data_IF_050219834420
#
_entry.id   IF_050219834420
#
_cell.length_a   1.000
_cell.length_b   1.000
_cell.length_c   1.000
_cell.angle_alpha   90.00
_cell.angle_beta   90.00
_cell.angle_gamma   90.00
#
_symmetry.space_group_name_H-M   'P 1'
#
loop_
_entity.id
_entity.type
_entity.pdbx_description
1 polymer ?
#
# COMPACT_ATOMS: atom_id res chain seq x y z
N UNK A 1 -41.70 -25.76 36.54
CA UNK A 1 -41.86 -26.10 35.31
C UNK A 1 -41.99 -24.69 34.57
N UNK A 2 -43.40 -24.97 34.17
CA UNK A 2 -43.92 -24.06 33.35
C UNK A 2 -43.55 -22.06 33.99
N UNK A 3 -43.61 -21.80 34.82
CA UNK A 3 -43.39 -20.62 35.72
C UNK A 3 -41.80 -20.50 35.38
N UNK A 4 -40.95 -21.47 35.26
CA UNK A 4 -39.23 -21.25 35.11
C UNK A 4 -38.85 -20.61 33.60
N UNK A 5 -39.91 -21.28 32.76
CA UNK A 5 -39.90 -21.17 31.20
C UNK A 5 -40.65 -19.95 31.22
N UNK A 6 -41.71 -19.53 31.76
CA UNK A 6 -42.84 -18.13 31.30
C UNK A 6 -41.34 -16.86 31.81
N UNK A 7 -40.62 -17.05 33.28
CA UNK A 7 -39.72 -16.21 33.58
C UNK A 7 -38.58 -15.72 32.80
N UNK A 8 -38.34 -17.00 32.11
CA UNK A 8 -36.65 -17.18 31.02
C UNK A 8 -37.28 -16.05 29.93
N UNK A 9 -38.35 -16.19 29.36
CA UNK A 9 -38.79 -16.23 28.35
C UNK A 9 -39.15 -14.84 28.46
N UNK A 10 -39.71 -14.09 29.15
CA UNK A 10 -39.81 -12.54 30.01
C UNK A 10 -38.43 -12.17 29.98
N UNK A 11 -37.55 -12.61 30.44
CA UNK A 11 -35.94 -11.93 30.52
C UNK A 11 -35.74 -12.01 29.16
N UNK A 12 -35.87 -12.89 27.84
CA UNK A 12 -34.94 -13.01 26.85
C UNK A 12 -35.92 -11.67 26.03
N UNK A 13 -37.08 -11.70 26.23
CA UNK A 13 -37.65 -10.49 25.43
C UNK A 13 -37.53 -9.41 26.15
N UNK A 14 -36.86 -8.65 27.11
CA UNK A 14 -36.47 -7.86 27.78
C UNK A 14 -35.39 -7.44 27.19
N UNK A 15 -33.99 -8.39 26.45
CA UNK A 15 -32.91 -7.97 25.95
C UNK A 15 -33.34 -7.93 24.58
N UNK A 16 -34.12 -8.24 23.62
CA UNK A 16 -34.36 -7.95 22.40
C UNK A 16 -35.43 -7.20 22.84
N UNK A 17 -35.01 -5.23 22.34
CA UNK A 17 -36.25 -4.57 22.24
C UNK A 17 -37.15 -4.15 20.80
N UNK A 18 -37.96 -5.17 21.30
CA UNK A 18 -39.11 -5.62 20.37
C UNK A 18 -40.21 -4.06 21.12
N UNK A 19 -40.92 -3.50 19.97
CA UNK A 19 -41.66 -2.44 20.32
C UNK A 19 -43.01 -3.13 21.04
N UNK A 20 -43.18 -1.78 21.79
CA UNK A 20 -44.65 -2.45 22.67
C UNK A 20 -46.06 -2.75 22.76
N UNK A 21 -46.39 -4.40 22.55
CA UNK A 21 -47.36 -4.51 21.95
C UNK A 21 -48.30 -4.44 23.89
N UNK A 22 -48.34 -3.93 24.51
CA UNK A 22 -49.53 -3.63 25.37
C UNK A 22 -50.81 -3.94 25.09
N UNK A 23 -51.21 -3.88 23.98
CA UNK A 23 -52.00 -3.48 23.35
C UNK A 23 -52.99 -5.29 22.89
N UNK A 24 -52.73 -5.67 22.90
CA UNK A 24 -52.90 -7.11 22.12
C UNK A 24 -53.25 -8.53 23.19
N UNK A 25 -53.38 -8.06 24.68
CA UNK A 25 -53.62 -8.85 25.63
C UNK A 25 -55.20 -8.86 26.10
N UNK A 26 -56.20 -8.08 25.73
CA UNK A 26 -57.75 -7.94 26.13
C UNK A 26 -58.89 -8.81 25.13
N UNK A 27 -58.16 -9.38 25.07
CA UNK A 27 -59.66 -10.22 24.17
C UNK A 27 -59.49 -11.74 24.34
N UNK A 28 -59.64 -12.54 25.11
CA UNK A 28 -59.95 -13.89 25.67
C UNK A 28 -61.03 -14.23 26.79
N UNK A 29 -62.43 -13.93 26.46
CA UNK A 29 -63.43 -14.74 27.42
C UNK A 29 -64.63 -14.91 26.84
N UNK A 30 -64.64 -15.17 24.98
CA UNK A 30 -65.71 -15.65 24.11
C UNK A 30 -65.04 -16.31 23.23
N UNK A 31 -65.20 -17.56 23.47
CA UNK A 31 -65.02 -18.55 22.49
C UNK A 31 -64.51 -20.12 22.88
N UNK A 32 -64.91 -20.65 23.94
CA UNK A 32 -65.40 -21.75 24.48
C UNK A 32 -66.04 -22.43 25.14
N UNK A 33 -67.42 -22.95 23.56
CA UNK A 33 -68.17 -23.57 23.64
C UNK A 33 -68.34 -23.66 21.98
N UNK A 34 -68.45 -25.21 22.07
CA UNK A 34 -68.07 -26.00 20.94
C UNK A 34 -67.07 -25.66 19.78
N UNK A 35 -65.95 -26.50 20.86
CA UNK A 35 -64.75 -27.76 19.65
C UNK A 35 -64.56 -28.54 20.55
N UNK A 36 -64.98 -30.43 20.36
CA UNK A 36 -65.05 -31.46 21.51
C UNK A 36 -63.00 -31.42 21.44
N UNK A 37 -62.69 -32.27 22.35
CA UNK A 37 -61.76 -32.70 22.68
C UNK A 37 -60.74 -33.21 21.41
N UNK A 38 -60.04 -32.60 21.14
CA UNK A 38 -58.71 -32.75 20.47
C UNK A 38 -57.42 -32.10 21.01
N UNK A 39 -56.58 -33.32 21.18
CA UNK A 39 -55.82 -33.79 21.86
C UNK A 39 -54.14 -32.25 22.13
N UNK A 40 -54.44 -32.12 23.42
CA UNK A 40 -53.84 -30.65 24.26
C UNK A 40 -52.19 -31.33 24.54
N UNK A 41 -52.02 -32.24 24.03
CA UNK A 41 -50.24 -33.27 23.87
C UNK A 41 -49.45 -32.87 22.97
N UNK A 42 -50.42 -32.16 22.06
CA UNK A 42 -49.29 -32.02 20.53
C UNK A 42 -48.37 -30.32 20.86
N UNK A 43 -48.83 -29.62 21.22
CA UNK A 43 -49.03 -27.87 21.35
C UNK A 43 -47.60 -27.62 21.84
N UNK A 44 -47.39 -28.50 23.66
CA UNK A 44 -45.78 -27.99 23.96
C UNK A 44 -44.86 -28.18 23.35
N UNK A 45 -44.88 -29.84 22.93
CA UNK A 45 -43.49 -30.13 21.80
C UNK A 45 -43.84 -29.27 20.56
N UNK A 46 -44.47 -28.77 20.23
CA UNK A 46 -43.71 -27.47 19.07
C UNK A 46 -43.19 -26.42 19.46
N UNK A 47 -44.02 -25.98 20.25
CA UNK A 47 -43.44 -25.02 20.99
C UNK A 47 -41.78 -24.97 21.74
N UNK A 48 -41.65 -25.86 22.57
CA UNK A 48 -40.28 -26.56 22.85
C UNK A 48 -39.75 -26.44 21.82
N UNK A 49 -39.84 -27.04 20.56
CA UNK A 49 -38.78 -26.93 19.41
C UNK A 49 -38.51 -25.70 18.75
N UNK A 50 -39.50 -25.29 18.64
CA UNK A 50 -39.74 -23.68 17.70
C UNK A 50 -38.56 -22.89 18.84
N UNK A 51 -38.64 -23.49 19.99
CA UNK A 51 -37.77 -22.32 21.00
C UNK A 51 -36.09 -22.67 20.84
N UNK A 52 -36.08 -24.05 20.96
CA UNK A 52 -34.67 -24.65 20.91
C UNK A 52 -34.15 -24.39 19.11
N UNK A 53 -35.10 -24.36 18.36
CA UNK A 53 -34.72 -23.45 16.99
C UNK A 53 -34.63 -22.02 16.77
N UNK A 54 -35.08 -21.20 17.91
CA UNK A 54 -34.96 -20.17 17.96
C UNK A 54 -33.89 -19.47 18.47
N UNK A 55 -33.48 -20.70 19.74
CA UNK A 55 -32.07 -20.39 20.35
C UNK A 55 -30.62 -20.53 20.11
N UNK A 56 -30.47 -21.31 18.85
CA UNK A 56 -29.63 -21.73 18.51
C UNK A 56 -29.11 -20.38 17.18
N UNK A 57 -29.86 -19.42 16.93
CA UNK A 57 -28.87 -18.43 15.91
C UNK A 57 -27.99 -18.04 15.80
N UNK A 58 -27.13 -18.18 17.67
CA UNK A 58 -26.44 -17.20 18.23
C UNK A 58 -24.98 -18.41 18.55
N UNK A 59 -25.55 -19.75 18.04
CA UNK A 59 -24.02 -21.10 18.17
C UNK A 59 -24.16 -20.98 16.66
N UNK A 60 -23.72 -20.19 15.80
CA UNK A 60 -23.43 -20.60 14.46
C UNK A 60 -22.42 -20.04 14.32
N UNK A 61 -21.15 -20.72 13.83
CA UNK A 61 -19.78 -20.24 13.17
C UNK A 61 -19.99 -19.22 12.06
N UNK A 62 -19.73 -18.19 12.74
CA UNK A 62 -19.93 -16.86 11.24
C UNK A 62 -18.21 -16.47 10.97
N UNK A 63 -18.19 -16.11 9.61
CA UNK A 63 -16.71 -15.63 9.32
C UNK A 63 -16.24 -14.20 9.69
N UNK A 64 -16.98 -14.04 10.71
CA UNK A 64 -16.79 -12.42 11.20
C UNK A 64 -17.69 -11.81 11.87
N UNK A 65 -18.03 -10.30 12.41
CA UNK A 65 -18.36 -9.42 12.66
C UNK A 65 -19.67 -9.24 11.64
N UNK A 66 -21.26 -9.85 12.33
CA UNK A 66 -22.34 -8.74 11.42
C UNK A 66 -22.37 -7.32 11.44
N UNK A 67 -22.98 -6.71 10.89
CA UNK A 67 -23.36 -5.25 10.75
C UNK A 67 -23.49 -4.87 12.18
N UNK A 68 -25.03 -5.32 13.18
CA UNK A 68 -25.28 -5.22 14.17
C UNK A 68 -24.19 -5.55 14.98
N UNK A 69 -23.27 -6.55 14.85
CA UNK A 69 -21.99 -6.57 15.77
C UNK A 69 -21.41 -5.84 16.14
N UNK A 70 -21.16 -5.00 14.85
CA UNK A 70 -20.45 -4.07 14.55
C UNK A 70 -20.67 -2.54 15.52
N UNK A 71 -21.97 -2.43 15.10
CA UNK A 71 -22.78 -0.95 15.66
C UNK A 71 -22.60 -1.72 17.75
N UNK A 72 -22.50 -2.81 18.09
CA UNK A 72 -22.72 -3.37 19.47
C UNK A 72 -21.35 -3.35 19.96
N UNK A 73 -20.56 -3.14 19.36
CA UNK A 73 -18.52 -2.99 19.89
C UNK A 73 -18.77 -1.84 19.76
N UNK A 74 -19.10 -0.92 19.06
CA UNK A 74 -18.51 0.99 18.62
C UNK A 74 -18.65 1.48 19.79
N UNK A 75 -17.67 2.02 20.05
CA UNK A 75 -17.17 2.73 21.91
C UNK A 75 -18.02 3.74 22.09
N UNK A 76 -19.16 4.37 21.24
CA UNK A 76 -19.68 5.59 21.73
C UNK A 76 -21.56 5.32 22.30
N UNK A 77 -21.28 4.22 22.74
CA UNK A 77 -22.90 4.03 23.36
C UNK A 77 -22.69 3.27 24.67
N UNK A 78 -21.83 3.12 25.01
CA UNK A 78 -21.34 2.12 26.29
C UNK A 78 -20.46 2.86 27.28
N UNK A 79 -21.71 3.34 28.53
CA UNK A 79 -20.60 3.69 29.65
C UNK A 79 -20.15 2.44 30.74
N UNK A 80 -18.85 2.63 31.13
CA UNK A 80 -18.46 1.93 32.34
C UNK A 80 -18.59 0.59 31.85
N UNK A 81 -16.71 0.36 31.45
CA UNK A 81 -15.66 -0.44 32.18
C UNK A 81 -14.56 -0.07 31.49
N UNK A 82 -13.73 0.52 32.75
CA UNK A 82 -12.17 1.05 31.98
C UNK A 82 -11.11 0.09 31.57
N UNK A 83 -10.91 -1.34 31.76
CA UNK A 83 -10.29 -1.88 31.58
C UNK A 83 -9.91 -2.94 30.35
N UNK A 84 -11.04 -3.02 29.49
CA UNK A 84 -11.68 -4.07 28.59
C UNK A 84 -11.89 -2.70 27.45
N UNK A 85 -11.18 -4.26 26.54
CA UNK A 85 -11.09 -4.37 24.94
C UNK A 85 -10.61 -2.78 24.11
N UNK A 86 -9.98 -3.28 23.05
CA UNK A 86 -9.47 -1.65 22.18
C UNK A 86 -10.45 -1.13 21.11
N UNK A 87 -10.29 0.06 22.15
CA UNK A 87 -12.07 0.67 22.20
C UNK A 87 -11.83 1.54 20.04
N UNK A 88 -12.43 1.41 19.13
CA UNK A 88 -12.73 1.63 18.17
C UNK A 88 -13.94 2.91 17.76
N UNK A 89 -13.07 3.77 17.05
CA UNK A 89 -14.19 4.98 16.66
C UNK A 89 -15.04 4.44 15.36
N UNK A 90 -16.40 4.30 15.59
CA UNK A 90 -17.02 4.16 14.39
C UNK A 90 -17.95 5.67 13.34
N UNK A 91 -17.18 5.60 12.50
CA UNK A 91 -16.89 7.07 11.62
C UNK A 91 -18.11 6.39 10.58
N UNK A 92 -19.27 6.84 9.73
CA UNK A 92 -19.86 6.82 9.39
C UNK A 92 -18.91 7.72 7.76
N UNK A 93 -19.40 7.34 6.61
CA UNK A 93 -18.17 7.91 5.55
C UNK A 93 -19.24 8.62 4.54
N UNK A 94 -19.45 10.13 5.42
CA UNK A 94 -20.17 10.87 3.98
C UNK A 94 -18.87 11.76 3.12
N UNK A 95 -20.16 12.41 2.98
CA UNK A 95 -19.20 13.44 1.99
C UNK A 95 -18.48 14.51 2.71
N UNK A 96 -18.49 14.98 3.67
CA UNK A 96 -17.68 15.78 4.61
C UNK A 96 -16.32 14.56 4.83
N UNK A 97 -16.78 13.57 5.66
CA UNK A 97 -15.18 12.79 5.86
C UNK A 97 -14.49 12.40 4.74
N UNK A 98 -14.98 12.08 3.95
CA UNK A 98 -14.65 11.76 2.66
C UNK A 98 -13.59 12.81 2.33
N UNK A 99 -14.18 14.10 1.95
CA UNK A 99 -13.48 15.51 2.02
C UNK A 99 -11.85 15.64 3.10
N UNK A 100 -11.81 15.38 4.09
CA UNK A 100 -11.80 15.84 5.13
C UNK A 100 -10.72 14.74 5.24
N UNK A 101 -10.74 13.38 4.80
CA UNK A 101 -9.65 12.63 4.91
C UNK A 101 -8.66 12.43 3.18
N UNK A 102 -9.57 13.24 2.24
CA UNK A 102 -8.64 13.09 0.97
C UNK A 102 -7.83 14.13 1.39
N UNK A 103 -8.40 15.84 1.86
CA UNK A 103 -7.22 16.63 1.75
C UNK A 103 -6.30 16.58 2.85
N UNK A 104 -6.46 15.85 4.19
CA UNK A 104 -5.47 15.35 4.77
C UNK A 104 -4.29 13.84 4.72
N UNK A 105 -4.71 13.25 3.27
CA UNK A 105 -4.05 12.18 2.93
C UNK A 105 -3.26 12.37 1.64
N UNK A 106 -3.90 13.90 0.92
CA UNK A 106 -3.28 14.47 -0.05
C UNK A 106 -1.60 14.68 0.41
N UNK A 107 -0.77 14.03 -0.66
CA UNK A 107 0.96 14.05 -0.57
C UNK A 107 1.21 15.31 -0.43
N UNK A 108 1.64 15.07 1.05
CA UNK A 108 2.91 15.87 1.21
C UNK A 108 3.82 15.90 0.52
N UNK A 109 4.57 16.90 -0.24
CA UNK A 109 6.16 16.85 -1.43
C UNK A 109 6.60 16.45 -0.48
N UNK A 110 7.69 15.60 -0.30
CA UNK A 110 8.67 15.49 0.19
C UNK A 110 10.03 16.67 0.28
N UNK A 111 10.42 17.29 0.81
CA UNK A 111 11.55 18.24 0.96
C UNK A 111 12.39 17.65 0.03
N UNK A 112 12.86 18.22 -0.85
CA UNK A 112 14.52 17.85 -1.18
C UNK A 112 15.51 18.17 -0.18
N UNK A 113 16.55 17.74 0.22
CA UNK A 113 17.40 18.02 1.12
C UNK A 113 18.44 19.05 0.48
N UNK A 114 19.09 19.60 1.13
CA UNK A 114 19.54 20.54 0.59
C UNK A 114 21.55 20.35 -0.10
N UNK A 115 21.56 18.78 0.11
CA UNK A 115 22.78 18.27 -0.33
C UNK A 115 22.75 17.90 -2.23
N UNK A 116 21.31 17.63 -2.15
CA UNK A 116 20.42 17.40 -3.50
C UNK A 116 20.43 18.95 -4.18
N UNK A 117 20.46 19.96 -3.80
CA UNK A 117 20.07 21.01 -4.77
C UNK A 117 21.91 21.46 -5.31
N UNK A 118 22.83 21.28 -4.83
CA UNK A 118 23.79 21.93 -5.65
C UNK A 118 23.94 20.88 -6.90
N UNK A 119 24.64 21.61 -7.76
CA UNK A 119 25.50 20.79 -8.98
C UNK A 119 26.36 19.91 -8.49
N UNK A 120 26.64 18.80 -8.91
CA UNK A 120 27.33 17.88 -8.57
C UNK A 120 28.58 18.39 -9.56
N UNK A 121 29.66 18.33 -8.79
CA UNK A 121 31.03 18.47 -9.24
C UNK A 121 31.18 18.09 -10.54
N UNK A 122 31.36 18.26 -12.08
CA UNK A 122 31.40 17.60 -13.23
C UNK A 122 32.89 18.20 -13.57
N UNK A 123 33.75 17.18 -14.57
CA UNK A 123 34.58 17.44 -15.61
C UNK A 123 35.65 17.92 -14.42
N UNK A 124 36.07 17.38 -13.39
CA UNK A 124 37.20 16.90 -12.72
C UNK A 124 37.69 15.71 -12.85
N UNK A 125 39.88 15.81 -12.65
CA UNK A 125 40.47 14.99 -13.02
C UNK A 125 40.33 13.68 -11.16
N UNK A 126 39.45 12.69 -11.18
CA UNK A 126 39.66 12.25 -10.08
C UNK A 126 41.13 10.66 -10.53
N UNK A 127 41.41 10.09 -9.15
CA UNK A 127 42.52 8.73 -8.88
C UNK A 127 41.50 8.00 -9.93
N UNK A 128 42.69 7.19 -11.03
CA UNK A 128 41.63 6.17 -11.89
C UNK A 128 41.33 6.61 -12.90
N UNK A 129 41.13 7.94 -13.21
CA UNK A 129 40.41 8.14 -14.62
C UNK A 129 41.87 8.08 -15.27
N UNK A 130 41.20 8.03 -16.86
CA UNK A 130 41.82 7.77 -17.51
C UNK A 130 41.94 8.70 -18.87
N UNK A 131 42.76 9.92 -19.08
CA UNK A 131 42.76 10.77 -19.90
C UNK A 131 43.67 10.82 -20.99
N UNK A 132 42.98 11.38 -21.97
CA UNK A 132 42.97 11.78 -22.91
C UNK A 132 43.58 13.08 -23.49
N UNK A 133 44.88 12.96 -23.74
CA UNK A 133 45.81 14.25 -23.64
C UNK A 133 46.60 14.81 -25.44
N UNK A 134 45.27 15.24 -26.22
CA UNK A 134 45.75 15.57 -27.47
C UNK A 134 46.52 17.20 -27.44
N UNK A 135 47.71 16.69 -28.04
CA UNK A 135 49.01 18.05 -28.21
C UNK A 135 49.06 18.25 -29.50
N UNK A 136 48.97 19.85 -30.02
CA UNK A 136 49.03 20.13 -31.40
C UNK A 136 50.28 21.26 -31.42
N UNK A 137 51.26 21.58 -32.26
CA UNK A 137 51.64 22.63 -32.52
C UNK A 137 51.44 23.34 -33.57
N UNK A 138 51.47 24.59 -33.78
CA UNK A 138 50.82 25.75 -34.61
C UNK A 138 51.92 25.97 -35.65
N UNK A 139 52.99 25.31 -35.55
CA UNK A 139 54.16 25.85 -36.13
C UNK A 139 54.35 25.30 -37.19
N UNK A 140 55.32 25.66 -38.47
CA UNK A 140 55.36 25.17 -39.52
C UNK A 140 56.71 23.85 -39.62
N UNK A 141 57.76 24.48 -38.69
CA UNK A 141 58.71 23.73 -37.72
C UNK A 141 58.45 23.14 -36.61
N UNK A 142 58.01 22.14 -36.82
CA UNK A 142 57.22 20.98 -35.02
C UNK A 142 58.92 20.94 -34.75
N UNK A 143 58.79 21.69 -33.58
CA UNK A 143 59.96 21.12 -31.76
C UNK A 143 59.86 19.78 -31.22
N UNK A 144 58.82 19.24 -30.89
CA UNK A 144 58.01 18.34 -30.39
C UNK A 144 57.60 16.91 -31.20
N UNK A 145 57.52 17.55 -32.73
CA UNK A 145 56.79 16.28 -33.00
C UNK A 145 57.83 16.13 -34.58
N UNK A 146 58.17 17.06 -35.05
CA UNK A 146 59.04 17.13 -36.47
C UNK A 146 58.40 17.45 -37.88
N UNK A 147 58.74 17.46 -38.49
CA UNK A 147 58.13 17.56 -40.43
C UNK A 147 56.81 16.88 -40.43
N UNK A 148 57.06 16.01 -40.00
CA UNK A 148 55.95 14.78 -40.94
C UNK A 148 54.67 14.61 -39.83
N UNK A 149 54.47 15.21 -38.54
CA UNK A 149 52.96 15.59 -38.06
C UNK A 149 53.41 16.53 -36.88
N UNK A 150 52.16 16.97 -36.81
CA UNK A 150 51.70 18.39 -36.32
C UNK A 150 51.17 18.02 -34.92
N UNK A 151 50.75 16.74 -34.18
CA UNK A 151 50.40 16.60 -33.05
C UNK A 151 50.36 14.87 -32.63
N UNK A 152 50.15 14.75 -31.47
CA UNK A 152 50.41 13.18 -30.54
C UNK A 152 49.03 13.35 -29.53
N UNK A 153 48.76 12.07 -29.45
CA UNK A 153 47.69 11.55 -28.64
C UNK A 153 48.18 10.30 -27.52
N UNK A 154 47.94 11.48 -26.28
CA UNK A 154 48.57 10.74 -25.06
C UNK A 154 47.61 10.33 -24.35
N UNK A 155 46.97 9.09 -24.21
CA UNK A 155 46.44 8.32 -22.97
C UNK A 155 47.65 8.46 -21.78
N UNK A 156 46.90 9.14 -20.76
CA UNK A 156 47.33 8.55 -19.67
C UNK A 156 46.89 8.71 -18.13
N UNK A 157 46.90 7.45 -17.48
CA UNK A 157 46.36 7.13 -16.15
C UNK A 157 46.53 8.18 -14.62
N UNK A 158 45.78 8.76 -14.18
CA UNK A 158 45.66 9.49 -12.88
C UNK A 158 45.71 8.29 -11.84
N UNK A 159 47.50 8.25 -11.54
CA UNK A 159 47.79 7.75 -10.33
C UNK A 159 47.49 7.65 -9.01
N UNK A 160 47.76 6.69 -8.34
CA UNK A 160 46.70 6.55 -6.61
C UNK A 160 47.25 8.01 -6.11
N UNK A 161 48.30 8.86 -6.37
CA UNK A 161 49.09 9.87 -5.55
C UNK A 161 48.49 10.86 -6.31
N UNK A 162 47.57 10.83 -7.05
CA UNK A 162 46.90 11.84 -7.85
C UNK A 162 47.64 13.10 -8.39
N UNK A 163 48.72 12.31 -8.92
CA UNK A 163 49.52 12.98 -10.43
C UNK A 163 49.22 12.01 -11.82
N UNK A 164 49.37 12.56 -12.87
CA UNK A 164 50.00 12.19 -14.15
C UNK A 164 51.35 12.35 -14.62
N UNK A 165 51.69 11.53 -15.22
CA UNK A 165 53.32 11.40 -16.01
C UNK A 165 52.97 11.90 -17.64
N UNK A 166 53.37 12.63 -18.10
CA UNK A 166 53.06 13.12 -19.53
C UNK A 166 54.85 13.11 -20.22
N UNK A 167 55.18 12.26 -21.09
CA UNK A 167 56.45 12.85 -22.19
C UNK A 167 56.35 14.39 -21.80
N UNK A 168 57.79 14.97 -21.48
CA UNK A 168 58.30 15.96 -21.78
C UNK A 168 58.02 16.84 -21.27
N UNK A 169 56.42 17.16 -20.18
CA UNK A 169 55.69 17.67 -19.16
C UNK A 169 56.29 16.97 -17.96
N UNK A 170 56.82 15.40 -17.81
CA UNK A 170 57.20 15.40 -16.43
C UNK A 170 56.06 14.82 -15.57
N UNK A 171 55.88 14.66 -14.51
CA UNK A 171 55.43 13.86 -12.92
C UNK A 171 54.26 15.53 -12.43
N UNK A 172 52.94 16.02 -12.68
CA UNK A 172 52.47 16.69 -12.22
C UNK A 172 51.12 16.42 -11.34
N UNK A 173 50.41 16.90 -10.16
CA UNK A 173 49.17 16.84 -9.95
C UNK A 173 48.22 16.62 -10.66
N UNK A 174 47.21 16.00 -10.89
CA UNK A 174 45.69 16.37 -11.69
C UNK A 174 44.22 15.84 -10.49
N UNK A 175 44.63 15.78 -9.85
CA UNK A 175 43.61 14.97 -8.69
C UNK A 175 42.71 16.48 -8.17
N UNK A 176 41.47 16.19 -8.30
CA UNK A 176 40.88 17.67 -8.52
C UNK A 176 40.52 18.93 -9.16
N UNK A 177 41.63 18.39 -10.10
CA UNK A 177 41.78 19.80 -10.90
C UNK A 177 40.53 19.77 -12.17
N UNK A 178 39.98 20.86 -12.63
CA UNK A 178 38.98 20.62 -13.25
C UNK A 178 40.08 20.48 -14.52
N UNK A 179 39.37 19.98 -16.04
CA UNK A 179 39.95 19.56 -16.97
C UNK A 179 40.74 20.85 -17.91
N UNK A 180 40.37 22.24 -18.10
CA UNK A 180 40.38 23.28 -18.77
C UNK A 180 41.44 23.83 -17.83
N UNK A 181 41.64 24.04 -16.45
CA UNK A 181 43.01 24.03 -15.72
C UNK A 181 44.07 23.17 -16.11
N UNK A 182 43.38 21.78 -16.06
CA UNK A 182 44.78 20.74 -16.72
C UNK A 182 45.51 20.57 -17.79
N UNK A 183 44.90 21.66 -19.45
CA UNK A 183 45.09 21.82 -20.32
C UNK A 183 46.06 23.13 -20.13
N UNK A 184 45.53 24.17 -19.50
CA UNK A 184 46.77 25.40 -19.10
C UNK A 184 47.91 24.65 -18.71
N UNK A 185 47.53 24.19 -17.18
CA UNK A 185 49.20 23.09 -16.97
C UNK A 185 49.80 22.67 -17.72
N UNK A 186 49.06 22.03 -18.71
CA UNK A 186 50.13 21.26 -19.63
C UNK A 186 50.68 22.13 -20.58
N UNK A 187 50.05 22.95 -21.30
CA UNK A 187 50.46 24.52 -22.25
C UNK A 187 52.16 24.31 -21.80
N UNK A 188 51.28 25.23 -20.25
CA UNK A 188 52.46 25.86 -19.76
C UNK A 188 53.80 25.41 -19.95
N UNK A 189 53.93 24.04 -19.05
CA UNK A 189 54.65 22.79 -18.86
C UNK A 189 55.58 22.31 -20.39
N UNK A 190 55.26 22.37 -21.55
CA UNK A 190 55.16 22.35 -22.80
C UNK A 190 55.98 23.50 -23.62
N UNK A 191 55.82 24.70 -23.18
CA UNK A 191 56.05 26.08 -23.44
C UNK A 191 57.32 25.91 -24.21
N UNK A 192 58.06 25.54 -23.04
CA UNK A 192 60.11 25.47 -23.31
C UNK A 192 60.41 24.50 -23.99
N UNK A 193 59.18 23.24 -24.76
CA UNK A 193 59.84 22.22 -25.43
C UNK A 193 58.94 22.07 -26.67
N UNK A 194 58.18 22.98 -26.73
CA UNK A 194 57.10 22.97 -27.81
C UNK A 194 57.11 24.50 -28.34
N UNK A 195 56.63 24.83 -30.10
CA UNK A 195 56.55 25.99 -30.20
C UNK A 195 54.98 26.09 -30.36
N UNK A 196 54.04 26.61 -29.27
CA UNK A 196 53.27 27.43 -29.21
C UNK A 196 51.92 26.15 -29.23
N UNK A 197 52.29 24.90 -28.32
CA UNK A 197 51.51 24.13 -28.00
C UNK A 197 50.04 24.14 -27.37
N UNK A 198 49.03 23.84 -28.44
CA UNK A 198 47.76 23.67 -28.61
C UNK A 198 47.29 22.73 -27.85
N UNK A 199 46.72 21.92 -26.25
CA UNK A 199 46.37 21.06 -25.83
C UNK A 199 45.09 20.94 -25.73
N UNK A 200 44.65 19.58 -25.82
CA UNK A 200 43.28 19.44 -25.33
C UNK A 200 43.08 18.11 -24.69
N UNK A 201 42.48 18.38 -23.11
CA UNK A 201 41.85 17.24 -22.41
C UNK A 201 41.10 16.29 -22.35
N UNK A 202 40.63 15.33 -22.78
CA UNK A 202 39.08 14.66 -22.50
C UNK A 202 39.69 13.76 -21.38
N UNK A 203 38.48 13.19 -21.02
CA UNK A 203 38.40 12.00 -20.07
C UNK A 203 37.83 10.99 -20.77
N UNK A 204 38.96 9.56 -21.30
CA UNK A 204 38.45 8.72 -21.59
C UNK A 204 37.99 7.57 -21.29
N UNK A 205 38.93 7.24 -20.05
CA UNK A 205 37.55 6.70 -19.03
C UNK A 205 36.95 7.04 -17.68
N UNK A 206 36.13 7.09 -17.40
CA UNK A 206 36.26 8.03 -15.85
C UNK A 206 35.43 6.60 -14.88
N UNK A 207 36.63 6.61 -14.17
CA UNK A 207 36.27 5.73 -13.15
C UNK A 207 36.39 6.27 -11.40
N UNK A 208 36.90 7.53 -11.40
CA UNK A 208 36.35 8.17 -10.14
C UNK A 208 35.20 8.74 -9.93
N UNK A 209 34.65 9.10 -10.73
CA UNK A 209 33.24 9.70 -10.99
C UNK A 209 32.03 9.32 -11.55
N UNK A 210 32.00 8.06 -10.89
CA UNK A 210 31.31 6.83 -10.74
C UNK A 210 29.65 7.15 -10.20
N UNK A 211 28.31 6.88 -10.50
CA UNK A 211 27.08 6.87 -9.35
C UNK A 211 26.88 5.37 -9.42
N UNK A 212 26.47 4.46 -8.37
CA UNK A 212 25.73 3.45 -8.27
C UNK A 212 24.61 3.21 -8.48
N UNK A 213 23.73 2.45 -9.50
CA UNK A 213 22.52 2.08 -9.87
C UNK A 213 22.41 0.67 -9.68
N UNK A 214 21.49 0.44 -8.66
CA UNK A 214 21.25 -0.82 -7.60
C UNK A 214 20.23 -0.90 -7.29
N UNK A 215 19.64 -2.39 -7.37
CA UNK A 215 18.43 -2.67 -6.84
C UNK A 215 17.54 -3.54 -7.95
N UNK A 216 16.07 -3.24 -8.00
CA UNK A 216 15.14 -3.66 -9.25
C UNK A 216 15.09 -2.77 -10.56
N UNK A 217 16.25 -2.47 -11.15
CA UNK A 217 16.59 -1.99 -12.45
C UNK A 217 17.27 -3.41 -13.48
N UNK A 218 16.87 -2.97 -14.96
CA UNK A 218 17.26 -4.58 -15.66
C UNK A 218 18.73 -4.48 -15.52
N UNK A 219 19.64 -3.00 -15.51
CA UNK A 219 21.23 -3.25 -15.60
C UNK A 219 21.73 -2.98 -14.16
N UNK A 220 22.29 -3.16 -13.15
CA UNK A 220 22.70 -2.94 -12.14
C UNK A 220 24.07 -2.95 -12.41
N UNK A 221 24.70 -1.53 -11.85
CA UNK A 221 26.17 -1.76 -11.65
C UNK A 221 26.47 -0.03 -11.27
N UNK A 222 27.66 0.11 -11.86
CA UNK A 222 28.52 1.58 -11.63
C UNK A 222 27.83 2.49 -12.95
N UNK A 223 27.66 3.55 -13.02
CA UNK A 223 27.40 3.99 -14.34
C UNK A 223 28.59 5.70 -14.10
N UNK A 224 29.19 5.52 -15.35
CA UNK A 224 29.85 6.96 -14.76
C UNK A 224 28.94 8.35 -15.20
N UNK A 225 29.22 9.30 -14.63
CA UNK A 225 28.75 10.73 -14.75
C UNK A 225 30.00 11.49 -15.47
N UNK A 226 28.91 11.39 -16.90
CA UNK A 226 29.56 12.07 -18.06
C UNK A 226 29.30 13.61 -18.48
N UNK A 227 28.09 13.84 -18.30
CA UNK A 227 27.70 15.49 -18.11
C UNK A 227 27.33 16.11 -16.94
N UNK A 228 27.52 17.38 -16.63
CA UNK A 228 27.29 18.33 -15.51
C UNK A 228 25.61 17.95 -15.22
N UNK A 229 24.67 18.19 -16.28
CA UNK A 229 23.31 18.44 -16.09
C UNK A 229 22.41 17.09 -15.84
N UNK A 230 23.89 16.28 -16.06
CA UNK A 230 23.19 14.40 -15.65
C UNK A 230 22.03 14.51 -14.22
N UNK A 231 21.20 13.67 -14.68
CA UNK A 231 20.04 13.74 -13.15
C UNK A 231 19.53 12.34 -13.12
N UNK A 232 19.18 12.27 -11.99
CA UNK A 232 18.31 10.62 -11.66
C UNK A 232 17.68 9.77 -12.24
N UNK A 233 16.35 10.10 -13.30
CA UNK A 233 16.50 9.14 -14.23
C UNK A 233 17.12 9.53 -15.82
N UNK A 234 17.85 9.75 -16.05
CA UNK A 234 18.99 9.49 -16.86
C UNK A 234 19.92 8.47 -16.54
N UNK A 235 20.30 8.35 -15.10
CA UNK A 235 21.06 7.26 -14.62
C UNK A 235 19.81 5.87 -14.38
N UNK A 236 18.86 5.92 -14.23
CA UNK A 236 17.94 4.78 -14.44
C UNK A 236 17.47 4.70 -15.45
N UNK A 237 17.50 5.23 -16.89
CA UNK A 237 17.34 4.95 -18.15
C UNK A 237 18.92 4.42 -18.61
N UNK A 238 20.10 4.77 -18.26
CA UNK A 238 20.95 4.03 -18.47
C UNK A 238 21.36 2.85 -18.39
N UNK A 239 20.83 2.47 -16.77
CA UNK A 239 20.40 1.20 -16.24
C UNK A 239 19.10 0.47 -16.64
N UNK A 240 18.97 1.15 -17.95
CA UNK A 240 17.79 0.19 -18.58
C UNK A 240 16.09 0.31 -18.28
N UNK A 241 16.28 1.11 -17.00
CA UNK A 241 14.90 1.70 -16.27
C UNK A 241 14.26 0.38 -15.29
N UNK A 242 13.62 0.87 -14.51
CA UNK A 242 12.86 0.30 -13.43
C UNK A 242 12.35 -1.39 -13.96
N UNK A 243 12.42 -2.39 -13.25
CA UNK A 243 11.72 -3.56 -13.27
C UNK A 243 10.31 -3.63 -12.88
N UNK A 244 10.15 -3.19 -12.23
CA UNK A 244 8.38 -3.32 -11.89
C UNK A 244 7.76 -1.63 -12.07
N UNK A 245 6.50 -1.70 -12.36
CA UNK A 245 5.68 -0.43 -12.05
C UNK A 245 6.20 0.71 -11.11
N UNK A 246 6.22 1.68 -11.97
CA UNK A 246 6.58 3.40 -10.86
C UNK A 246 6.01 3.05 -9.46
N UNK A 247 4.21 3.03 -9.30
CA UNK A 247 3.51 2.68 -8.50
C UNK A 247 3.98 1.53 -7.22
N UNK A 248 4.47 0.66 -7.48
CA UNK A 248 5.54 -0.42 -7.20
C UNK A 248 6.96 -0.34 -6.61
N UNK A 249 7.41 0.42 -6.81
CA UNK A 249 9.03 0.55 -6.61
C UNK A 249 9.23 2.06 -6.18
N UNK A 250 9.70 1.86 -4.98
CA UNK A 250 10.40 2.81 -4.04
C UNK A 250 11.73 3.64 -4.60
N UNK A 251 11.97 4.48 -4.22
CA UNK A 251 13.46 5.35 -5.00
C UNK A 251 14.05 5.85 -3.76
N UNK A 252 15.74 5.63 -3.60
CA UNK A 252 16.07 5.89 -2.51
C UNK A 252 17.62 6.33 -3.48
N UNK A 253 18.17 7.45 -3.26
CA UNK A 253 18.95 8.42 -3.27
C UNK A 253 19.83 8.51 -2.10
N UNK A 254 21.38 8.34 -2.19
CA UNK A 254 22.25 8.31 -1.21
C UNK A 254 23.32 9.28 -1.32
N UNK A 255 23.83 10.43 -0.58
CA UNK A 255 24.64 11.31 -1.19
C UNK A 255 25.41 11.59 0.31
N UNK A 256 26.29 10.59 0.77
CA UNK A 256 27.22 10.72 2.18
C UNK A 256 26.03 10.39 3.38
N UNK A 257 25.60 11.43 3.72
CA UNK A 257 25.00 11.32 4.59
C UNK A 257 23.69 11.64 4.63
N UNK A 258 23.52 12.09 3.80
CA UNK A 258 22.27 12.76 2.90
C UNK A 258 21.71 11.67 2.39
N UNK A 259 20.05 11.26 2.33
CA UNK A 259 19.18 10.23 2.17
C UNK A 259 17.79 11.20 1.56
N UNK A 260 17.25 10.46 0.45
CA UNK A 260 16.38 11.27 -0.35
C UNK A 260 15.20 9.88 -0.61
N UNK A 261 14.60 9.70 0.23
CA UNK A 261 13.57 8.25 -0.38
C UNK A 261 12.08 8.79 -0.80
N UNK A 262 11.77 8.34 -1.72
CA UNK A 262 10.12 8.83 -2.03
C UNK A 262 9.45 8.07 -3.12
N UNK A 263 8.27 7.07 -3.80
CA UNK A 263 8.29 6.35 -4.54
C UNK A 263 8.21 6.74 -6.01
N UNK A 264 8.69 6.07 -6.93
CA UNK A 264 9.56 6.00 -8.16
C UNK A 264 8.40 7.38 -9.08
N UNK A 265 6.79 6.75 -8.65
CA UNK A 265 5.77 7.60 -8.91
C UNK A 265 5.85 8.88 -8.87
N UNK A 266 6.04 9.15 -8.01
CA UNK A 266 6.44 10.70 -7.61
C UNK A 266 7.50 11.32 -8.76
N UNK A 267 8.58 10.36 -8.50
CA UNK A 267 9.79 10.93 -9.23
C UNK A 267 8.88 11.37 -10.64
N UNK A 268 8.87 10.62 -11.58
CA UNK A 268 8.36 10.42 -13.10
C UNK A 268 7.38 11.84 -12.66
N UNK A 269 6.05 11.63 -11.68
CA UNK A 269 5.06 12.73 -12.10
C UNK A 269 5.29 14.10 -11.59
N UNK A 270 6.34 14.67 -10.69
CA UNK A 270 7.10 15.41 -10.56
C UNK A 270 8.64 15.86 -10.84
N UNK A 271 9.27 15.75 -11.95
CA UNK A 271 10.77 15.80 -12.02
C UNK A 271 10.99 17.21 -11.66
N UNK A 272 10.32 18.00 -11.90
CA UNK A 272 10.62 19.28 -11.65
C UNK A 272 10.86 19.93 -10.27
N UNK A 273 10.92 18.50 -9.65
CA UNK A 273 11.22 18.87 -7.90
C UNK A 273 12.31 17.40 -7.42
N UNK A 274 12.39 16.42 -7.99
CA UNK A 274 12.57 15.19 -7.42
C UNK A 274 13.81 14.68 -8.38
N UNK A 275 13.68 15.19 -9.67
CA UNK A 275 14.98 14.57 -10.67
C UNK A 275 16.21 15.66 -10.57
N UNK A 276 16.99 15.55 -9.26
CA UNK A 276 17.89 15.85 -8.87
C UNK A 276 19.25 15.84 -9.66
N UNK A 277 19.83 16.59 -10.10
CA UNK A 277 21.60 16.50 -10.55
C UNK A 277 22.05 14.81 -9.65
N UNK A 278 22.83 14.69 -10.47
CA UNK A 278 23.77 13.04 -9.90
C UNK A 278 24.99 13.42 -9.56
N UNK A 279 25.56 13.19 -8.27
CA UNK A 279 27.67 13.35 -8.28
C UNK A 279 28.06 12.35 -8.31
N UNK A 280 28.99 12.32 -8.27
CA UNK A 280 30.30 11.41 -8.50
C UNK A 280 29.99 10.75 -6.24
N UNK A 281 29.64 9.01 -6.53
CA UNK A 281 29.83 8.33 -5.51
C UNK A 281 28.26 8.68 -5.26
N UNK A 282 27.13 8.76 -5.09
CA UNK A 282 25.84 8.94 -5.31
C UNK A 282 25.61 7.24 -5.37
N UNK A 283 24.24 7.33 -4.82
CA UNK A 283 24.28 5.47 -4.74
C UNK A 283 22.36 5.45 -5.04
N UNK A 284 21.62 5.31 -6.17
CA UNK A 284 20.39 5.46 -6.62
C UNK A 284 19.95 3.61 -6.57
N UNK A 285 19.17 3.26 -5.54
CA UNK A 285 18.60 2.42 -5.22
C UNK A 285 16.97 2.29 -5.48
N UNK A 286 16.73 1.70 -6.17
CA UNK A 286 15.34 1.27 -6.65
C UNK A 286 14.76 -0.14 -6.12
N UNK A 287 14.06 -0.18 -5.20
CA UNK A 287 13.27 -1.61 -4.55
C UNK A 287 12.06 -1.90 -4.57
N UNK A 288 11.43 -2.74 -5.06
CA UNK A 288 10.20 -2.86 -5.35
C UNK A 288 9.51 -2.90 -4.00
N UNK A 289 8.66 -2.08 -2.69
CA UNK A 289 7.77 -2.24 -2.14
C UNK A 289 6.44 -2.26 -2.84
N UNK A 290 5.71 -2.63 -2.99
CA UNK A 290 4.21 -2.57 -3.35
C UNK A 290 3.18 -2.47 -2.51
N UNK A 291 2.67 -1.63 -2.67
CA UNK A 291 1.57 -0.78 -1.67
C UNK A 291 0.05 -1.55 -1.57
N UNK A 292 -0.36 -2.33 -1.01
CA UNK A 292 -0.87 -2.89 -0.44
C UNK A 292 -2.30 -2.98 0.37
N UNK A 293 -3.83 -3.78 0.65
CA UNK A 293 -4.35 -3.71 1.36
C UNK A 293 -5.07 -5.25 1.18
N UNK A 294 -5.87 -5.26 2.69
CA UNK A 294 -6.77 -6.67 3.04
C UNK A 294 -7.94 -6.80 2.35
N UNK A 295 -8.63 -7.43 1.79
CA UNK A 295 -10.13 -7.48 1.88
C UNK A 295 -10.81 -8.95 2.38
N UNK A 296 -11.71 -8.59 3.25
CA UNK A 296 -12.72 -10.06 3.76
C UNK A 296 -13.46 -9.58 3.96
N UNK A 297 -14.37 -10.88 4.26
CA UNK A 297 -15.59 -11.22 4.41
C UNK A 297 -16.39 -11.55 3.51
N UNK A 298 -17.47 -11.11 3.17
CA UNK A 298 -18.30 -11.24 1.53
C UNK A 298 -18.17 -10.42 0.28
N UNK A 299 -17.02 -10.69 0.07
CA UNK A 299 -16.20 -10.01 -0.87
C UNK A 299 -16.00 -10.86 -2.18
N UNK A 300 -15.69 -10.60 -3.68
CA UNK A 300 -15.91 -11.73 -4.55
C UNK A 300 -14.16 -11.89 -4.46
N UNK A 301 -13.68 -11.55 -4.33
CA UNK A 301 -12.07 -11.75 -4.02
C UNK A 301 -11.35 -11.21 -3.00
N UNK A 302 -11.16 -12.39 -1.24
CA UNK A 302 -11.16 -12.05 -0.44
C UNK A 302 -9.32 -12.25 -0.88
N UNK A 303 -8.50 -11.93 0.21
CA UNK A 303 -7.32 -11.75 0.14
C UNK A 303 -6.50 -10.45 0.64
N UNK A 304 -5.06 -10.98 0.24
CA UNK A 304 -4.04 -9.71 0.06
C UNK A 304 -4.35 -8.91 -1.51
N UNK A 305 -3.93 -7.82 -1.40
CA UNK A 305 -4.81 -6.91 -2.76
C UNK A 305 -3.50 -5.42 -3.13
N UNK A 306 -2.76 -5.72 -4.38
CA UNK A 306 -1.37 -4.93 -4.17
C UNK A 306 -2.53 -3.60 -5.04
N UNK A 307 -1.78 -2.30 -5.36
CA UNK A 307 -2.51 -1.47 -5.56
C UNK A 307 -1.91 -1.38 -6.77
N UNK A 308 -2.89 -1.43 -8.01
CA UNK A 308 -2.52 -0.89 -9.07
C UNK A 308 -1.83 0.28 -10.17
N UNK A 309 -2.54 1.34 -8.61
CA UNK A 309 -1.86 2.81 -8.86
C UNK A 309 -0.86 2.96 -7.76
N UNK A 310 0.00 4.17 -7.60
CA UNK A 310 0.09 5.12 -6.62
C UNK A 310 -0.74 5.71 -5.43
N UNK A 311 -2.01 5.74 -6.10
CA UNK A 311 -3.08 6.23 -4.79
C UNK A 311 -4.42 5.60 -5.36
N UNK A 312 -4.84 5.01 -4.21
CA UNK A 312 -5.86 3.90 -4.08
C UNK A 312 -7.87 4.99 -3.78
N UNK A 313 -8.56 4.79 -4.20
CA UNK A 313 -10.01 5.57 -3.37
C UNK A 313 -10.29 4.05 -3.06
N UNK A 314 -11.59 4.15 -2.52
CA UNK A 314 -12.34 3.10 -2.29
C UNK A 314 -13.60 2.14 -3.12
N UNK A 315 -13.39 3.24 -4.61
CA UNK A 315 -14.13 2.69 -5.12
C UNK A 315 -13.20 2.00 -6.64
N UNK A 316 -12.43 1.98 -6.39
CA UNK A 316 -11.15 1.63 -6.80
C UNK A 316 -10.86 0.18 -6.70
N UNK A 317 -10.79 0.38 -5.25
CA UNK A 317 -10.58 -0.43 -4.01
C UNK A 317 -11.55 -1.93 -4.18
N UNK A 318 -12.91 -1.35 -3.93
CA UNK A 318 -13.69 -2.60 -4.45
C UNK A 318 -13.56 -2.76 -5.82
N UNK A 319 -13.99 -2.14 -6.87
CA UNK A 319 -13.45 -2.61 -8.14
C UNK A 319 -12.34 -3.34 -8.16
N UNK A 320 -10.93 -3.45 -7.36
CA UNK A 320 -10.07 -4.38 -7.42
C UNK A 320 -10.43 -5.79 -6.82
N UNK A 321 -11.10 -6.19 -5.93
CA UNK A 321 -11.90 -6.93 -5.54
C UNK A 321 -13.18 -7.38 -5.76
N UNK A 322 -13.65 -6.84 -7.38
CA UNK A 322 -14.97 -7.27 -8.41
C UNK A 322 -15.78 -7.23 -7.38
N UNK A 323 -16.26 -5.98 -6.54
CA UNK A 323 -17.06 -5.66 -6.13
C UNK A 323 -17.42 -6.65 -4.52
N UNK A 324 -19.35 -6.75 -4.18
CA UNK A 324 -19.42 -7.36 -3.13
C UNK A 324 -19.96 -8.21 -3.64
N UNK A 325 -19.84 -9.87 -2.98
CA UNK A 325 -20.43 -11.09 -3.13
C UNK A 325 -22.45 -10.99 -2.84
N UNK A 326 -23.22 -10.46 -4.29
CA UNK A 326 -24.48 -10.32 -4.26
C UNK A 326 -25.23 -11.11 -3.50
N UNK A 327 -24.85 -12.85 -3.04
CA UNK A 327 -25.77 -13.39 -2.60
C UNK A 327 -25.79 -13.79 -0.89
N UNK A 328 -23.97 -13.01 -0.51
CA UNK A 328 -23.88 -13.11 0.35
C UNK A 328 -23.67 -12.16 1.45
N UNK A 329 -23.52 -10.98 0.89
CA UNK A 329 -22.91 -9.63 1.58
C UNK A 329 -24.16 -8.93 1.95
N UNK A 330 -24.00 -8.20 3.01
CA UNK A 330 -24.57 -6.86 3.28
C UNK A 330 -23.78 -5.46 2.92
N UNK A 331 -24.82 -5.07 1.96
CA UNK A 331 -24.64 -3.58 1.33
C UNK A 331 -24.51 -2.85 2.39
N UNK A 332 -25.01 -3.20 3.91
CA UNK A 332 -24.84 -1.56 4.66
C UNK A 332 -24.09 -2.00 5.90
N UNK A 333 -23.11 -2.71 5.31
CA UNK A 333 -22.15 -3.17 6.21
C UNK A 333 -20.36 -3.32 5.41
N UNK A 334 -20.26 -2.16 4.58
CA UNK A 334 -18.57 -2.27 3.90
C UNK A 334 -17.77 -1.57 5.40
N UNK A 335 -17.20 -1.92 5.77
CA UNK A 335 -16.31 -1.33 6.74
C UNK A 335 -14.66 -1.17 6.08
N UNK A 336 -14.24 -0.54 6.77
CA UNK A 336 -12.89 0.34 6.57
C UNK A 336 -11.69 0.20 7.93
N UNK A 337 -11.14 -0.84 8.42
CA UNK A 337 -10.61 -0.47 9.46
C UNK A 337 -9.16 0.15 9.19
N UNK A 338 -8.73 1.42 10.23
CA UNK A 338 -7.87 2.22 10.03
C UNK A 338 -7.25 2.74 11.07
N UNK A 339 -5.91 2.89 11.74
CA UNK A 339 -5.19 3.73 12.59
C UNK A 339 -5.05 4.88 11.94
N UNK A 340 -6.03 6.38 12.88
CA UNK A 340 -6.01 7.48 12.55
C UNK A 340 -5.18 7.96 13.35
N UNK A 341 -4.24 9.34 12.38
CA UNK A 341 -4.18 10.18 13.82
C UNK A 341 -4.86 10.94 14.18
N UNK A 342 -4.20 11.32 15.38
CA UNK A 342 -5.38 12.30 16.44
C UNK A 342 -6.21 13.24 15.90
N UNK A 343 -5.45 13.99 15.22
CA UNK A 343 -5.66 15.09 14.79
C UNK A 343 -6.22 15.15 13.59
N UNK A 344 -6.72 14.02 13.16
CA UNK A 344 -8.08 13.68 11.60
C UNK A 344 -9.02 12.98 12.95
N UNK A 345 -8.82 12.40 13.59
CA UNK A 345 -9.99 12.13 14.77
C UNK A 345 -10.62 13.00 15.33
N UNK A 346 -9.95 14.12 15.91
CA UNK A 346 -10.41 15.62 16.37
C UNK A 346 -11.72 16.16 15.35
N UNK A 347 -11.05 16.36 13.97
CA UNK A 347 -11.67 16.99 12.72
C UNK A 347 -13.17 15.83 12.36
N UNK A 348 -12.87 15.01 12.73
CA UNK A 348 -14.32 14.41 12.81
C UNK A 348 -15.52 13.93 13.98
N UNK A 349 -14.76 15.28 15.22
CA UNK A 349 -15.79 15.04 16.48
C UNK A 349 -15.58 13.73 17.34
N UNK A 350 -14.58 13.10 17.34
CA UNK A 350 -14.89 12.05 17.93
C UNK A 350 -13.71 12.23 19.42
N UNK A 351 -14.25 11.74 20.38
CA UNK A 351 -13.96 12.33 22.06
C UNK A 351 -13.00 11.35 21.86
N UNK A 352 -11.77 11.67 22.40
CA UNK A 352 -10.65 10.80 22.84
C UNK A 352 -10.56 11.04 24.67
N UNK A 353 -10.78 9.61 24.56
CA UNK A 353 -10.59 9.28 26.25
C UNK A 353 -9.23 9.07 26.76
N UNK A 354 -8.51 9.02 26.12
CA UNK A 354 -6.87 9.46 26.30
C UNK A 354 -6.06 10.71 25.07
N UNK A 355 -5.43 11.17 26.20
CA UNK A 355 -4.84 12.29 25.44
C UNK A 355 -3.54 11.82 24.59
N UNK A 356 -2.80 11.23 25.57
CA UNK A 356 -1.07 10.48 25.30
C UNK A 356 -1.27 9.43 23.79
N UNK A 357 -2.67 9.43 22.61
CA UNK A 357 -2.21 8.50 21.86
C UNK A 357 -1.97 9.11 20.78
N UNK A 358 -1.09 8.67 20.01
CA UNK A 358 -0.83 8.93 18.83
C UNK A 358 -1.45 8.71 17.53
N UNK A 359 -2.08 7.54 17.78
CA UNK A 359 -3.41 7.03 16.95
C UNK A 359 -4.30 6.50 17.31
N UNK A 360 -5.02 6.49 17.07
CA UNK A 360 -6.69 5.81 17.16
C UNK A 360 -7.01 5.13 16.32
N UNK A 361 -8.04 4.10 16.43
CA UNK A 361 -8.49 2.71 15.63
C UNK A 361 -9.79 3.28 15.30
N UNK A 362 -9.90 3.37 14.28
CA UNK A 362 -11.26 4.34 13.50
C UNK A 362 -12.07 3.03 12.42
N UNK A 363 -12.73 2.51 12.88
CA UNK A 363 -13.65 1.81 11.43
C UNK A 363 -14.86 2.81 11.37
N UNK A 364 -14.22 2.68 9.44
CA UNK A 364 -15.25 3.27 8.48
C UNK A 364 -16.37 2.68 8.18
N UNK A 365 -17.40 3.38 8.05
CA UNK A 365 -18.86 2.20 7.54
C UNK A 365 -19.29 3.19 6.46
N UNK A 366 -19.20 1.93 5.25
CA UNK A 366 -19.72 2.72 4.37
C UNK A 366 -21.52 1.92 4.25
N UNK A 367 -22.41 2.50 3.88
CA UNK A 367 -23.54 2.02 3.37
C UNK A 367 -24.12 2.05 2.05
N UNK A 368 -23.78 0.76 0.96
CA UNK A 368 -24.02 0.64 -0.46
C UNK A 368 -25.30 0.80 -0.83
N UNK A 369 -26.43 0.78 0.43
CA UNK A 369 -27.82 1.32 0.08
C UNK A 369 -28.17 2.66 -0.13
N UNK A 370 -27.64 3.31 0.32
CA UNK A 370 -27.15 4.82 -0.06
C UNK A 370 -26.19 5.17 -1.19
N UNK A 371 -27.31 6.09 -1.80
CA UNK A 371 -26.99 6.06 -3.38
C UNK A 371 -25.61 7.75 -3.21
N UNK A 372 -26.01 8.87 -1.84
CA UNK A 372 -24.64 9.55 -1.72
C UNK A 372 -23.32 8.59 -1.35
N UNK A 373 -23.14 7.44 -0.81
CA UNK A 373 -22.46 6.32 -0.41
C UNK A 373 -21.21 6.27 -1.62
N UNK A 374 -21.80 6.49 -2.89
CA UNK A 374 -21.13 5.87 -4.05
C UNK A 374 -20.30 7.29 -4.34
N UNK A 375 -20.62 8.79 -3.93
CA UNK A 375 -20.25 9.86 -4.21
C UNK A 375 -18.73 10.31 -3.32
N UNK A 376 -19.12 9.14 -2.20
CA UNK A 376 -18.03 9.24 -0.44
C UNK A 376 -17.27 8.34 -0.97
N UNK A 377 -17.39 7.69 -1.00
CA UNK A 377 -16.22 6.46 -2.32
C UNK A 377 -14.93 6.73 -2.91
N UNK A 378 -15.79 7.86 -3.97
CA UNK A 378 -14.71 8.37 -4.94
C UNK A 378 -13.87 9.26 -4.86
N UNK A 379 -14.03 10.06 -3.30
CA UNK A 379 -12.89 10.53 -2.53
C UNK A 379 -12.37 10.28 -1.56
N UNK A 380 -12.72 9.16 -1.01
CA UNK A 380 -12.41 8.78 0.24
C UNK A 380 -11.01 7.64 -0.37
N UNK A 381 -9.83 8.20 0.55
CA UNK A 381 -8.63 7.46 0.22
C UNK A 381 -8.26 6.00 1.26
N UNK A 382 -8.25 5.14 0.48
CA UNK A 382 -7.37 4.09 0.87
C UNK A 382 -6.14 3.89 0.76
N UNK A 383 -5.64 3.29 2.38
CA UNK A 383 -4.12 3.57 2.26
C UNK A 383 -3.75 2.35 2.64
N UNK A 384 -2.09 1.86 2.66
CA UNK A 384 -1.29 0.85 2.60
C UNK A 384 -1.83 0.15 4.27
N UNK A 385 -2.03 -0.91 3.80
CA UNK A 385 -1.98 -1.92 5.65
C UNK A 385 -3.82 -1.97 5.73
N UNK A 386 -4.27 -0.83 5.51
CA UNK A 386 -5.67 -1.23 5.36
C UNK A 386 -6.39 -2.56 5.37
N UNK A 387 -7.74 -3.03 5.81
CA UNK A 387 -8.57 -3.96 5.70
C UNK A 387 -10.11 -3.60 5.70
N UNK A 388 -10.34 -3.96 4.37
CA UNK A 388 -11.19 -3.60 3.79
C UNK A 388 -12.22 -5.05 4.23
N UNK A 389 -13.58 -4.84 4.79
CA UNK A 389 -14.38 -6.00 5.40
C UNK A 389 -15.80 -5.90 5.06
N UNK A 390 -16.11 -6.59 4.58
CA UNK A 390 -17.85 -6.72 4.26
C UNK A 390 -18.39 -7.88 4.95
N UNK A 391 -19.68 -7.42 5.68
CA UNK A 391 -20.20 -8.27 6.99
C UNK A 391 -21.06 -9.23 5.62
N UNK A 392 -21.44 -10.13 6.59
CA UNK A 392 -22.27 -10.88 5.68
C UNK A 392 -23.71 -10.71 5.44
N UNK A 393 -24.47 -10.76 4.72
CA UNK A 393 -26.14 -10.61 4.87
C UNK A 393 -26.96 -11.37 5.87
N UNK A 394 -27.74 -11.37 7.06
CA UNK A 394 -28.38 -12.05 8.06
C UNK A 394 -29.14 -12.92 7.56
N UNK A 395 -28.92 -13.00 6.22
CA UNK A 395 -29.77 -14.23 5.50
C UNK A 395 -28.54 -15.51 4.79
N UNK A 396 -27.64 -14.82 4.83
CA UNK A 396 -26.60 -15.78 4.17
C UNK A 396 -26.11 -17.06 5.74
N UNK A 397 -26.17 -16.37 6.24
CA UNK A 397 -25.84 -17.19 7.74
C UNK A 397 -26.98 -17.88 7.62
N UNK A 398 -28.31 -17.66 7.90
CA UNK A 398 -29.31 -18.67 8.21
C UNK A 398 -29.48 -19.74 6.61
N UNK A 399 -29.01 -19.07 5.57
CA UNK A 399 -28.37 -20.08 4.40
C UNK A 399 -27.83 -21.12 4.43
N UNK A 400 -26.51 -20.93 5.42
CA UNK A 400 -25.65 -21.78 5.96
C UNK A 400 -25.93 -23.37 6.72
N UNK A 401 -27.36 -22.25 7.75
CA UNK A 401 -27.94 -23.39 9.04
C UNK A 401 -28.69 -24.43 8.30
N UNK A 402 -29.13 -23.97 7.17
CA UNK A 402 -30.13 -24.78 6.68
C UNK A 402 -29.69 -25.93 5.96
N UNK A 403 -28.22 -25.43 5.15
CA UNK A 403 -27.44 -26.47 4.12
C UNK A 403 -27.08 -27.43 5.02
N UNK A 404 -26.17 -27.27 6.54
CA UNK A 404 -25.80 -28.16 7.47
C UNK A 404 -27.45 -28.75 8.06
N UNK A 405 -28.20 -28.31 8.26
CA UNK A 405 -29.31 -28.99 8.53
C UNK A 405 -29.78 -30.31 7.84
N UNK A 406 -29.87 -29.58 6.48
CA UNK A 406 -30.49 -30.61 5.09
C UNK A 406 -29.65 -31.60 4.98
N UNK A 407 -28.28 -31.56 5.05
CA UNK A 407 -27.11 -32.79 4.90
C UNK A 407 -26.71 -33.53 6.18
N UNK A 408 -27.64 -33.19 7.62
CA UNK A 408 -28.00 -33.79 8.65
C UNK A 408 -29.18 -34.68 8.61
N UNK A 409 -30.42 -34.31 7.83
CA UNK A 409 -31.34 -35.04 7.55
C UNK A 409 -31.37 -36.25 6.52
N UNK A 410 -30.56 -36.06 5.73
CA UNK A 410 -30.55 -37.17 4.39
C UNK A 410 -30.09 -38.23 4.43
N UNK A 411 -29.59 -38.59 6.03
CA UNK A 411 -29.34 -39.90 6.29
C UNK A 411 -30.78 -41.08 6.63
N UNK A 412 -32.22 -40.22 6.64
CA UNK A 412 -32.75 -40.68 7.22
C UNK A 412 -34.12 -41.31 6.41
N UNK A 413 -33.77 -42.26 5.37
CA UNK A 413 -34.50 -42.74 4.30
C UNK A 413 -34.84 -43.80 5.14
N UNK A 414 -36.64 -44.10 5.25
CA UNK A 414 -37.27 -45.08 5.83
C UNK A 414 -36.97 -46.39 4.52
N UNK A 415 -36.30 -47.46 5.35
CA UNK A 415 -36.70 -48.45 4.04
C UNK A 415 -38.23 -49.31 4.48
N UNK A 416 -38.81 -49.00 3.32
CA UNK A 416 -40.17 -49.77 2.98
C UNK A 416 -40.46 -51.14 3.54
N UNK A 417 -40.81 -52.08 4.47
CA UNK A 417 -41.34 -52.92 4.74
C UNK A 417 -41.01 -54.33 4.02
N UNK A 418 -40.30 -55.05 4.75
CA UNK A 418 -40.40 -56.28 4.36
C UNK A 418 -41.70 -56.81 4.35
N UNK A 419 -42.60 -57.53 3.38
CA UNK A 419 -43.70 -58.11 3.00
C UNK A 419 -43.80 -59.30 2.80
N UNK A 420 -43.53 -60.34 3.56
CA UNK A 420 -43.25 -61.93 3.37
C UNK A 420 -44.43 -62.85 2.32
N UNK A 421 -44.01 -63.68 1.26
CA UNK A 421 -45.46 -64.36 0.81
C UNK A 421 -44.57 -65.94 1.17
N UNK A 422 -45.13 -66.86 1.56
CA UNK A 422 -44.86 -67.79 1.62
C UNK A 422 -45.20 -68.64 0.19
N UNK A 423 -44.55 -69.88 0.12
CA UNK A 423 -45.48 -70.41 -1.07
C UNK A 423 -46.12 -71.20 -0.59
N UNK A 424 -47.29 -71.79 -1.65
CA UNK A 424 -47.96 -72.95 -1.62
C UNK A 424 -48.40 -73.37 -3.16
N UNK A 425 -47.67 -74.73 -2.68
CA UNK A 425 -47.88 -75.27 -4.56
C UNK A 425 -48.95 -76.31 -4.12
N UNK A 426 -50.14 -76.73 -5.35
CA UNK A 426 -50.43 -78.15 -5.70
C UNK A 426 -50.35 -77.98 -7.06
#
# INVERSE_FOLDING_TARGET
>A
MLNFVVNYCRRAMADCHAPDLSGAWRVRSKITQTVGRFRWVLVPRYAAALCLALGACDMLPSDGPSANGMLAHASERRKSDPAAVMRFALVNVDARIARDAEQFYHPVLPSVPAAFQRSGTFGRAGVGDVLRVTIWEASDTSRLFGTDRKGADVTVRVDPDGTIALPYAGRFPARGKPLPDLEKDIASRLANKADDPQVTVMVAQNVSSAASVQGDVNKPGPYPVERADQRVLDMIALAGGAKYPAYETSFRLTRGRSIMSLQMQQLVDRPEIFNVLVAAGDTILLSRKPLKFVALGAVQQPGEQIFRRSTLNMTDALGQIVGLESSRADAKGVYLFRREPVELARRYGIRLLAEDLETVPIVYQLNLKDPQSFFAMNAFPVMPNDILYVSPAPLADAAKFFQILSGATATVAIPRTLGGNFPAGN
#
